data_IF_933785879754
#
_entry.id   IF_933785879754
#
_cell.length_a   1.000
_cell.length_b   1.000
_cell.length_c   1.000
_cell.angle_alpha   90.00
_cell.angle_beta   90.00
_cell.angle_gamma   90.00
#
_symmetry.space_group_name_H-M   'P 1'
#
loop_
_entity.id
_entity.type
_entity.pdbx_description
1 polymer ?
#
# COMPACT_ATOMS: atom_id res chain seq x y z
N UNK A 1 -5.15 -22.43 33.00
CA UNK A 1 -5.39 -21.78 32.15
C UNK A 1 -4.75 -21.95 31.06
N UNK A 2 -5.17 -22.13 29.71
CA UNK A 2 -4.48 -21.87 29.02
C UNK A 2 -4.04 -20.78 27.99
N UNK A 3 -2.54 -20.64 28.14
CA UNK A 3 -1.99 -19.03 27.65
C UNK A 3 -2.38 -19.18 26.15
N UNK A 4 -3.06 -18.32 25.30
CA UNK A 4 -3.38 -17.99 24.33
C UNK A 4 -1.51 -17.39 23.77
N UNK A 5 -0.71 -18.84 23.31
CA UNK A 5 0.03 -17.27 22.52
C UNK A 5 -0.47 -17.00 21.24
N UNK A 6 -0.41 -15.53 21.05
CA UNK A 6 -0.29 -14.73 19.86
C UNK A 6 0.92 -14.34 19.61
N UNK A 7 0.95 -14.72 18.11
CA UNK A 7 2.28 -14.54 17.16
C UNK A 7 2.73 -13.36 17.29
N UNK A 8 3.41 -12.96 17.02
CA UNK A 8 3.87 -11.19 16.84
C UNK A 8 2.84 -10.47 16.12
N UNK A 9 1.99 -9.73 15.83
CA UNK A 9 1.14 -8.99 15.69
C UNK A 9 2.35 -7.87 14.71
N UNK A 10 2.02 -7.46 13.79
CA UNK A 10 2.64 -6.51 12.84
C UNK A 10 1.60 -5.56 12.35
N UNK A 11 1.18 -4.46 12.12
CA UNK A 11 0.25 -3.45 12.29
C UNK A 11 -0.21 -3.66 10.59
N UNK A 12 -1.74 -4.02 10.39
CA UNK A 12 -2.57 -4.13 9.60
C UNK A 12 -2.26 -5.29 8.58
N UNK A 13 -1.58 -5.93 9.47
CA UNK A 13 -1.68 -7.51 9.30
C UNK A 13 -2.53 -8.54 9.97
N UNK A 14 -2.95 -9.50 9.08
CA UNK A 14 -4.04 -9.98 9.96
C UNK A 14 -3.11 -11.44 10.25
N UNK A 15 -3.41 -11.94 11.38
CA UNK A 15 -2.60 -13.38 11.63
C UNK A 15 -3.95 -14.48 11.90
N UNK A 16 -3.78 -15.28 11.49
CA UNK A 16 -4.75 -16.46 11.38
C UNK A 16 -4.19 -17.99 12.58
N UNK A 17 -5.00 -18.19 13.48
CA UNK A 17 -4.61 -19.65 14.29
C UNK A 17 -5.58 -20.28 14.50
N UNK A 18 -6.14 -21.27 14.70
CA UNK A 18 -6.96 -22.80 15.24
C UNK A 18 -7.15 -22.14 16.84
N UNK A 19 -8.63 -22.35 17.63
CA UNK A 19 -8.68 -22.28 18.92
C UNK A 19 -7.86 -23.65 19.12
N UNK A 20 -7.03 -23.84 20.67
CA UNK A 20 -6.76 -24.53 21.26
C UNK A 20 -7.50 -25.61 21.21
N UNK A 21 -9.15 -25.59 21.85
CA UNK A 21 -9.79 -25.95 22.58
C UNK A 21 -10.76 -26.79 21.63
N UNK A 22 -11.51 -25.79 20.85
CA UNK A 22 -12.50 -26.53 19.61
C UNK A 22 -11.76 -26.35 18.41
N UNK A 23 -10.80 -25.72 17.87
CA UNK A 23 -9.73 -26.11 16.38
C UNK A 23 -10.61 -25.14 15.89
N UNK A 24 -11.59 -24.03 15.94
CA UNK A 24 -12.55 -23.32 15.40
C UNK A 24 -11.20 -22.20 14.48
N UNK A 25 -11.58 -21.87 13.39
CA UNK A 25 -10.33 -20.88 12.83
C UNK A 25 -10.45 -19.28 13.13
N UNK A 26 -9.59 -18.82 13.66
CA UNK A 26 -9.33 -17.52 14.76
C UNK A 26 -8.87 -16.52 13.76
N UNK A 27 -9.15 -15.43 13.44
CA UNK A 27 -8.13 -14.65 12.60
C UNK A 27 -8.13 -13.25 13.93
N UNK A 28 -6.82 -12.83 14.10
CA UNK A 28 -6.37 -11.54 14.88
C UNK A 28 -6.09 -10.53 14.10
N UNK A 29 -6.15 -9.76 14.02
CA UNK A 29 -5.95 -8.04 13.17
C UNK A 29 -5.41 -6.90 14.06
N UNK A 30 -4.43 -6.51 14.43
CA UNK A 30 -3.88 -5.71 15.00
C UNK A 30 -4.10 -4.06 14.07
N UNK A 31 -5.04 -3.65 14.48
CA UNK A 31 -5.76 -1.68 13.69
C UNK A 31 -4.58 -1.01 13.92
N UNK A 32 -4.54 -0.35 15.34
CA UNK A 32 -3.92 0.79 15.89
C UNK A 32 -3.19 -0.09 17.13
N UNK A 33 -2.04 0.84 17.34
CA UNK A 33 -1.61 0.28 18.72
C UNK A 33 -0.71 1.43 18.88
N UNK A 34 -1.56 1.86 20.42
CA UNK A 34 -1.24 2.77 21.13
C UNK A 34 -0.68 2.58 22.66
N UNK A 35 0.84 3.26 22.36
CA UNK A 35 1.42 2.94 23.82
C UNK A 35 1.76 4.21 24.65
N UNK A 36 0.46 3.95 25.36
CA UNK A 36 0.93 5.25 26.68
C UNK A 36 2.05 4.93 27.63
N UNK A 37 2.77 6.14 28.15
CA UNK A 37 3.33 5.89 29.37
C UNK A 37 2.45 4.94 30.60
N UNK A 38 2.78 4.27 30.88
CA UNK A 38 2.56 3.55 32.07
C UNK A 38 3.43 4.67 33.09
N UNK A 39 2.17 5.87 33.75
CA UNK A 39 2.77 6.75 34.84
C UNK A 39 2.89 5.71 35.98
N UNK A 40 4.28 5.66 36.21
CA UNK A 40 4.91 4.60 37.71
C UNK A 40 3.71 5.02 38.59
N UNK A 41 2.83 4.37 39.15
CA UNK A 41 2.22 4.59 40.32
C UNK A 41 3.28 4.61 41.62
N UNK A 42 3.65 5.99 41.49
CA UNK A 42 4.35 6.07 42.98
C UNK A 42 5.17 8.09 43.17
N UNK A 43 4.16 8.72 44.01
CA UNK A 43 4.26 9.96 44.72
C UNK A 43 3.47 11.03 43.87
N UNK A 44 2.63 11.40 44.64
CA UNK A 44 1.92 12.94 44.20
C UNK A 44 3.68 13.76 44.19
N UNK A 45 3.14 14.43 42.95
CA UNK A 45 4.16 15.10 41.89
C UNK A 45 3.01 16.18 41.53
N UNK A 46 3.04 17.97 41.57
CA UNK A 46 2.04 18.50 41.18
C UNK A 46 2.07 18.12 39.53
N UNK A 47 0.62 18.13 38.96
CA UNK A 47 0.09 18.20 37.80
C UNK A 47 1.16 19.13 37.17
N UNK A 48 1.44 19.05 36.22
CA UNK A 48 2.55 19.91 35.49
C UNK A 48 1.59 20.77 34.67
N UNK A 49 2.51 22.24 34.43
CA UNK A 49 1.61 23.03 33.63
C UNK A 49 1.77 22.41 32.13
N UNK A 50 2.30 21.25 31.81
CA UNK A 50 2.44 20.38 30.48
C UNK A 50 1.17 19.70 30.39
N UNK A 51 0.54 19.69 31.45
CA UNK A 51 -0.18 18.21 31.19
C UNK A 51 -1.76 19.35 31.28
N UNK A 52 -1.83 20.42 31.61
CA UNK A 52 -3.16 21.40 31.42
C UNK A 52 -3.43 21.21 29.84
N UNK A 53 -1.51 21.97 29.14
CA UNK A 53 -1.63 22.54 27.53
C UNK A 53 -2.08 20.91 26.76
N UNK A 54 -1.53 20.43 26.71
CA UNK A 54 -2.02 18.41 26.20
C UNK A 54 -2.94 18.50 26.52
N UNK A 55 -3.80 18.30 27.74
CA UNK A 55 -5.53 18.34 28.06
C UNK A 55 -6.64 19.31 27.04
N UNK A 56 -5.83 20.40 27.12
CA UNK A 56 -6.59 21.96 25.98
C UNK A 56 -6.25 21.54 25.00
N UNK A 57 -5.51 21.04 24.09
CA UNK A 57 -5.15 20.60 22.77
C UNK A 57 -6.24 19.12 22.27
N UNK A 58 -5.67 18.93 22.65
CA UNK A 58 -6.73 17.20 22.74
C UNK A 58 -8.47 17.69 22.95
N UNK A 59 -8.60 18.60 23.80
CA UNK A 59 -10.35 18.88 23.87
C UNK A 59 -10.34 19.98 22.59
N UNK A 60 -9.43 20.55 21.95
CA UNK A 60 -9.64 21.34 20.75
C UNK A 60 -9.68 20.01 19.50
N UNK A 61 -8.97 19.42 19.56
CA UNK A 61 -8.84 18.03 18.47
C UNK A 61 -10.29 17.40 18.86
N UNK A 62 -11.07 17.05 19.76
CA UNK A 62 -12.49 15.95 19.82
C UNK A 62 -13.26 17.22 19.42
N UNK A 63 -13.00 18.82 19.42
CA UNK A 63 -14.13 19.62 19.13
C UNK A 63 -14.24 19.57 17.37
N UNK A 64 -13.25 19.56 16.93
CA UNK A 64 -12.54 19.64 15.40
C UNK A 64 -13.03 18.08 14.75
N UNK A 65 -12.78 17.56 15.26
CA UNK A 65 -13.44 15.98 14.67
C UNK A 65 -14.76 15.75 14.84
N UNK A 66 -15.29 16.39 16.03
CA UNK A 66 -16.96 15.98 16.15
C UNK A 66 -17.64 17.00 15.18
N UNK A 67 -17.05 18.72 14.74
CA UNK A 67 -17.19 19.20 13.25
C UNK A 67 -17.02 18.06 12.00
N UNK A 68 -16.35 18.05 11.93
CA UNK A 68 -15.91 17.42 10.53
C UNK A 68 -16.71 15.92 10.40
N UNK A 69 -17.31 15.69 10.92
CA UNK A 69 -17.49 13.93 10.89
C UNK A 69 -18.69 14.03 9.68
N UNK A 70 -18.74 15.20 8.99
CA UNK A 70 -20.29 15.80 7.89
C UNK A 70 -19.20 16.09 6.90
N UNK A 71 -17.64 16.13 6.60
CA UNK A 71 -17.09 17.24 5.71
C UNK A 71 -17.27 16.66 4.42
N UNK A 72 -17.34 15.27 4.07
CA UNK A 72 -18.10 14.63 2.90
C UNK A 72 -19.57 15.17 2.19
N UNK A 73 -20.34 15.64 3.19
CA UNK A 73 -21.73 16.48 2.98
C UNK A 73 -21.25 17.60 2.77
N UNK A 74 -20.77 18.48 3.21
CA UNK A 74 -20.39 20.37 3.33
C UNK A 74 -19.38 19.91 2.18
N UNK A 75 -18.62 19.34 1.65
CA UNK A 75 -18.37 19.40 0.18
C UNK A 75 -19.06 19.03 -0.84
N UNK A 76 -20.16 18.23 -1.13
CA UNK A 76 -20.65 18.22 -1.47
C UNK A 76 -20.56 16.67 -1.99
N UNK A 77 -19.39 15.86 -1.76
CA UNK A 77 -18.74 14.67 -2.72
C UNK A 77 -19.78 13.72 -1.94
N UNK A 78 -20.03 13.00 -3.41
CA UNK A 78 -20.77 11.65 -3.51
C UNK A 78 -20.19 10.67 -3.21
N UNK A 79 -20.59 9.75 -2.98
CA UNK A 79 -20.13 8.31 -3.31
C UNK A 79 -19.98 7.43 -4.43
N UNK A 80 -19.47 7.02 -4.99
CA UNK A 80 -19.42 6.44 -6.65
C UNK A 80 -18.60 7.44 -7.48
N UNK A 81 -19.14 9.04 -7.13
CA UNK A 81 -18.43 9.99 -7.98
C UNK A 81 -16.82 9.96 -7.51
N UNK A 82 -15.95 10.86 -8.52
CA UNK A 82 -14.66 11.19 -8.29
C UNK A 82 -14.19 12.09 -7.36
N UNK A 83 -13.27 12.11 -6.90
CA UNK A 83 -13.54 13.38 -6.17
C UNK A 83 -12.80 15.01 -6.77
N UNK A 84 -12.48 15.90 -6.14
CA UNK A 84 -11.73 17.24 -7.38
C UNK A 84 -10.22 17.24 -7.50
N UNK A 85 -10.66 16.90 -8.81
CA UNK A 85 -9.01 16.59 -9.52
C UNK A 85 -8.35 14.90 -9.12
N UNK A 86 -9.75 13.86 -9.39
CA UNK A 86 -9.71 12.72 -9.19
C UNK A 86 -8.61 12.20 -7.71
N UNK A 87 -8.91 13.11 -6.58
CA UNK A 87 -7.82 13.44 -5.54
C UNK A 87 -6.44 13.78 -5.49
N UNK A 88 -5.94 14.18 -6.46
CA UNK A 88 -4.58 14.79 -7.00
C UNK A 88 -4.42 16.10 -6.20
N UNK A 89 -3.08 16.41 -6.11
CA UNK A 89 -2.64 17.69 -5.26
C UNK A 89 -1.76 17.62 -6.22
N UNK A 90 -0.95 19.35 -5.85
CA UNK A 90 0.29 19.48 -6.98
C UNK A 90 1.44 18.89 -5.89
N UNK A 91 1.55 18.84 -4.63
CA UNK A 91 2.64 18.00 -4.07
C UNK A 91 2.92 16.50 -4.68
N UNK A 92 1.78 15.90 -4.73
CA UNK A 92 1.36 14.59 -5.56
C UNK A 92 0.36 14.09 -6.45
N UNK A 93 0.78 14.54 -7.61
CA UNK A 93 0.17 14.08 -8.82
C UNK A 93 -0.66 12.95 -9.63
N UNK A 94 -0.18 12.21 -8.50
CA UNK A 94 -0.05 10.32 -8.93
C UNK A 94 -0.88 9.50 -7.62
N UNK A 95 -0.74 10.52 -6.56
CA UNK A 95 -1.66 9.68 -5.13
C UNK A 95 -3.23 9.00 -5.85
N UNK A 96 -3.78 9.84 -5.99
CA UNK A 96 -5.01 10.24 -6.09
C UNK A 96 -6.20 9.37 -5.35
N UNK A 97 -6.19 9.88 -4.32
CA UNK A 97 -5.81 9.91 -3.02
C UNK A 97 -6.27 10.82 -1.74
N UNK A 98 -6.76 10.67 -0.96
CA UNK A 98 -7.16 11.76 0.28
C UNK A 98 -6.60 11.11 1.39
N UNK A 99 -6.31 11.67 2.57
CA UNK A 99 -6.04 11.58 3.79
C UNK A 99 -6.64 11.61 4.71
N UNK A 100 -7.08 10.95 5.67
CA UNK A 100 -7.98 11.51 6.66
C UNK A 100 -7.05 11.36 7.80
N UNK A 101 -6.77 12.53 8.56
CA UNK A 101 -5.79 12.38 9.66
C UNK A 101 -6.89 11.78 11.17
N UNK A 102 -6.25 11.46 11.56
CA UNK A 102 -6.90 11.20 13.18
C UNK A 102 -7.37 12.24 13.83
N UNK A 103 -5.69 13.01 14.01
CA UNK A 103 -5.79 14.77 14.60
C UNK A 103 -7.06 15.47 14.24
N UNK A 104 -7.59 16.30 13.62
CA UNK A 104 -8.46 16.89 13.41
C UNK A 104 -9.85 16.06 12.32
N UNK A 105 -9.70 14.99 12.44
CA UNK A 105 -10.60 13.73 11.65
C UNK A 105 -11.15 15.11 9.74
N UNK A 106 -10.44 15.87 9.75
CA UNK A 106 -10.22 16.55 8.14
C UNK A 106 -9.66 15.44 7.46
N UNK A 107 -9.88 15.38 6.32
CA UNK A 107 -9.41 14.44 4.58
C UNK A 107 -9.04 15.85 3.54
N UNK A 108 -7.48 15.56 4.00
CA UNK A 108 -6.69 16.31 3.12
C UNK A 108 -5.28 15.06 2.12
N UNK A 109 -5.57 16.30 0.70
CA UNK A 109 -4.89 15.33 -0.26
C UNK A 109 -3.67 14.69 0.10
N UNK A 110 -2.78 15.34 0.98
CA UNK A 110 -1.62 14.62 1.20
C UNK A 110 -1.31 15.31 2.42
N UNK A 111 -0.06 14.63 3.55
CA UNK A 111 0.69 15.20 4.30
C UNK A 111 0.90 16.79 4.15
N UNK A 112 1.41 17.63 3.45
CA UNK A 112 2.22 18.54 3.02
C UNK A 112 1.38 19.40 2.87
N UNK A 113 -0.59 19.18 2.10
CA UNK A 113 -1.52 19.71 2.26
C UNK A 113 -2.17 19.74 3.70
N UNK A 114 -2.09 19.12 4.51
CA UNK A 114 -2.48 19.10 5.79
C UNK A 114 -1.52 19.95 6.56
N UNK A 115 -0.44 19.66 6.66
CA UNK A 115 0.82 20.62 7.37
C UNK A 115 0.19 21.91 6.93
N UNK A 116 0.46 22.83 5.73
CA UNK A 116 -0.42 23.90 5.17
C UNK A 116 -1.54 23.85 5.62
N UNK A 117 -2.50 23.62 6.38
CA UNK A 117 -3.95 23.61 6.83
C UNK A 117 -3.78 24.43 8.38
N UNK A 118 -4.88 25.01 8.62
CA UNK A 118 -5.20 25.38 9.92
C UNK A 118 -5.89 24.29 11.09
N UNK A 119 -5.29 23.37 11.13
CA UNK A 119 -4.91 22.68 11.86
C UNK A 119 -3.60 22.94 13.09
N UNK A 120 -4.44 22.67 14.02
CA UNK A 120 -2.96 22.92 15.17
C UNK A 120 -2.20 21.95 15.35
N UNK A 121 -2.96 20.25 14.87
CA UNK A 121 -1.99 19.00 15.08
C UNK A 121 -1.21 19.06 13.93
N UNK A 122 -1.14 19.57 12.75
CA UNK A 122 -0.35 19.58 11.90
C UNK A 122 0.48 19.45 11.90
N UNK A 123 1.48 20.00 12.60
CA UNK A 123 2.48 20.35 12.87
C UNK A 123 3.53 19.26 14.11
N UNK A 124 2.25 18.75 14.70
CA UNK A 124 2.89 17.50 15.57
C UNK A 124 3.45 15.90 14.41
N UNK A 125 3.42 16.19 12.94
CA UNK A 125 3.68 14.76 12.28
C UNK A 125 2.45 13.57 12.62
N UNK A 126 1.49 13.92 13.07
CA UNK A 126 0.79 13.05 12.99
C UNK A 126 0.02 12.41 12.07
N UNK A 127 0.54 10.73 11.70
CA UNK A 127 0.07 9.88 10.44
C UNK A 127 -1.68 9.79 9.87
N UNK A 128 -2.03 9.78 9.18
CA UNK A 128 -3.15 9.14 9.05
C UNK A 128 -3.40 8.03 8.25
N UNK A 129 -4.72 7.48 9.61
CA UNK A 129 -5.01 6.07 9.64
C UNK A 129 -6.01 5.48 8.70
N UNK A 130 -6.77 6.23 7.70
CA UNK A 130 -7.65 6.40 6.41
C UNK A 130 -7.25 7.17 5.33
N UNK A 131 -7.31 6.50 4.48
CA UNK A 131 -7.75 7.40 2.86
C UNK A 131 -8.82 7.23 2.06
N UNK A 132 -9.08 8.23 1.47
CA UNK A 132 -10.78 8.07 0.62
C UNK A 132 -9.73 7.76 -1.09
N UNK A 133 -10.36 7.08 -1.89
CA UNK A 133 -10.28 7.10 -3.38
C UNK A 133 -10.64 8.01 -3.99
N UNK A 134 -9.43 8.38 -4.57
CA UNK A 134 -9.95 9.66 -5.46
C UNK A 134 -11.22 9.49 -6.43
N UNK A 135 -11.21 8.34 -6.99
CA UNK A 135 -12.36 7.98 -8.40
C UNK A 135 -13.11 7.65 -7.66
N UNK A 136 -13.49 6.76 -6.76
CA UNK A 136 -14.94 6.34 -6.17
C UNK A 136 -15.44 7.21 -5.07
N UNK A 137 -14.75 7.94 -4.53
CA UNK A 137 -14.77 8.49 -2.97
C UNK A 137 -15.56 7.90 -1.88
N UNK A 138 -14.76 6.49 -2.31
CA UNK A 138 -15.09 5.44 -0.97
C UNK A 138 -13.83 5.72 -0.08
N UNK A 139 -14.01 5.39 1.47
CA UNK A 139 -13.04 5.74 2.67
C UNK A 139 -12.52 4.27 2.55
N UNK A 140 -11.17 4.05 2.93
CA UNK A 140 -10.46 2.78 3.38
C UNK A 140 -9.30 2.95 4.23
N UNK A 141 -9.00 1.68 4.97
CA UNK A 141 -7.66 2.19 5.98
C UNK A 141 -6.93 2.28 4.41
N UNK A 142 -5.67 2.89 5.74
CA UNK A 142 -4.68 3.54 4.96
C UNK A 142 -3.94 2.61 4.34
N UNK A 143 -3.35 1.99 3.06
CA UNK A 143 -2.80 0.86 2.39
C UNK A 143 -2.25 1.05 1.36
N UNK A 144 -1.20 0.48 0.89
CA UNK A 144 -0.25 0.77 -0.34
C UNK A 144 -1.18 -0.10 -1.87
N UNK A 145 -2.08 -1.34 -1.31
CA UNK A 145 -3.36 -1.87 -2.53
C UNK A 145 -3.91 -0.96 -3.26
N UNK A 146 -3.86 -1.79 -4.07
CA UNK A 146 -5.13 -1.07 -4.72
C UNK A 146 -6.80 -0.68 -4.05
N UNK A 147 -7.80 0.36 -4.85
CA UNK A 147 -9.18 0.35 -4.59
C UNK A 147 -9.67 -1.26 -4.21
N UNK A 148 -10.29 -1.56 -3.32
CA UNK A 148 -11.05 -2.62 -3.23
C UNK A 148 -12.41 -2.42 -4.11
N UNK A 149 -12.64 -1.52 -4.41
CA UNK A 149 -14.12 -1.10 -4.89
C UNK A 149 -13.96 -0.43 -6.23
N UNK A 150 -12.66 -0.45 -7.05
CA UNK A 150 -12.64 0.12 -8.57
C UNK A 150 -11.04 0.01 -9.25
N UNK A 151 -10.28 -1.15 -7.98
CA UNK A 151 -9.02 -1.07 -8.44
C UNK A 151 -7.82 -0.20 -8.64
N UNK A 152 -8.49 0.91 -8.07
CA UNK A 152 -7.50 2.72 -8.28
C UNK A 152 -6.21 2.10 -7.58
N UNK A 153 -5.00 2.67 -8.29
CA UNK A 153 -4.12 2.51 -7.77
C UNK A 153 -3.39 3.97 -7.07
N UNK A 154 -2.80 4.07 -5.91
CA UNK A 154 -2.55 4.90 -5.10
C UNK A 154 -1.37 5.13 -5.04
N UNK A 155 -0.06 4.57 -5.31
CA UNK A 155 1.42 4.60 -6.31
C UNK A 155 1.48 4.44 -7.05
N UNK A 156 2.03 5.49 -8.05
CA UNK A 156 2.56 5.45 -9.54
C UNK A 156 3.10 3.82 -9.67
N UNK A 157 2.53 2.88 -10.23
CA UNK A 157 3.39 1.62 -10.79
C UNK A 157 4.72 2.23 -11.21
N UNK A 158 5.82 1.86 -10.10
CA UNK A 158 7.17 2.11 -10.40
C UNK A 158 7.75 2.17 -11.72
N UNK A 159 8.34 2.87 -12.19
CA UNK A 159 8.88 3.25 -13.70
C UNK A 159 9.98 1.74 -13.63
N UNK A 160 9.82 0.43 -13.68
CA UNK A 160 10.12 -0.53 -13.37
C UNK A 160 11.94 -0.43 -14.69
N UNK A 161 12.64 0.51 -14.23
CA UNK A 161 14.18 0.11 -14.62
C UNK A 161 14.46 -1.10 -13.71
N UNK A 162 14.89 -2.13 -14.26
CA UNK A 162 15.58 -2.82 -13.22
C UNK A 162 15.64 -2.97 -11.81
N UNK A 163 14.98 -3.23 -11.59
CA UNK A 163 14.93 -4.20 -9.76
C UNK A 163 15.75 -5.35 -9.60
N UNK A 164 16.84 -5.16 -9.73
CA UNK A 164 17.96 -6.07 -8.66
C UNK A 164 17.50 -7.31 -9.12
N UNK A 165 17.41 -7.78 -10.11
CA UNK A 165 17.18 -9.62 -10.88
C UNK A 165 15.83 -9.83 -10.40
N UNK A 166 14.82 -9.39 -10.26
CA UNK A 166 13.90 -10.01 -9.82
C UNK A 166 12.40 -9.92 -10.44
N UNK A 167 12.52 -8.85 -10.99
CA UNK A 167 11.12 -8.24 -11.90
C UNK A 167 11.03 -8.38 -12.95
N UNK A 168 9.85 -8.88 -13.59
CA UNK A 168 9.24 -9.56 -14.62
C UNK A 168 9.42 -8.27 -15.76
N UNK A 169 9.94 -8.86 -17.08
CA UNK A 169 10.45 -7.69 -17.93
C UNK A 169 8.91 -7.28 -18.93
N UNK A 170 8.49 -6.36 -18.17
CA UNK A 170 7.10 -5.86 -19.15
C UNK A 170 7.69 -4.81 -20.68
N UNK A 171 7.90 -5.35 -21.82
CA UNK A 171 7.99 -4.84 -22.77
C UNK A 171 7.29 -3.07 -22.89
N UNK A 172 6.44 -3.37 -22.63
CA UNK A 172 5.51 -1.54 -22.45
C UNK A 172 6.26 -0.53 -22.00
N UNK A 173 7.13 -1.08 -20.70
CA UNK A 173 7.58 -0.26 -19.62
C UNK A 173 8.83 0.08 -20.18
N UNK A 174 9.86 -0.58 -20.73
CA UNK A 174 11.15 -0.57 -21.01
C UNK A 174 11.23 0.67 -21.48
N UNK A 175 12.41 1.35 -21.53
CA UNK A 175 12.69 2.92 -22.60
C UNK A 175 12.98 2.59 -24.13
N UNK A 176 12.36 3.23 -24.94
CA UNK A 176 13.06 3.01 -26.20
C UNK A 176 14.86 3.06 -26.37
N UNK A 177 15.26 3.56 -25.37
CA UNK A 177 16.62 3.39 -25.50
C UNK A 177 17.39 1.73 -24.99
N UNK A 178 16.52 1.09 -24.84
CA UNK A 178 16.90 0.41 -24.01
C UNK A 178 17.15 -1.08 -24.19
N UNK A 179 18.16 -1.94 -24.47
CA UNK A 179 18.53 -2.97 -25.65
C UNK A 179 17.99 -3.74 -25.84
N UNK A 180 17.42 -4.30 -24.79
CA UNK A 180 16.31 -4.99 -24.41
C UNK A 180 15.22 -5.26 -25.17
N UNK A 181 14.26 -3.96 -25.00
CA UNK A 181 13.11 -3.46 -25.61
C UNK A 181 12.95 -4.63 -26.60
N UNK A 182 13.34 -4.56 -28.02
CA UNK A 182 13.33 -4.76 -29.38
C UNK A 182 13.76 -6.09 -29.47
N UNK A 183 14.70 -6.55 -28.23
CA UNK A 183 15.86 -7.68 -28.50
C UNK A 183 14.56 -9.20 -28.47
N UNK A 184 14.77 -9.76 -30.06
CA UNK A 184 13.43 -11.26 -30.11
C UNK A 184 12.19 -11.01 -29.94
N UNK A 185 11.93 -9.42 -30.72
CA UNK A 185 10.35 -9.25 -31.13
C UNK A 185 10.86 -8.34 -32.44
N UNK A 186 9.60 -8.33 -33.47
CA UNK A 186 9.40 -7.68 -34.53
C UNK A 186 9.14 -6.48 -34.10
N UNK A 187 9.12 -5.70 -35.12
CA UNK A 187 8.38 -4.22 -35.00
C UNK A 187 7.02 -4.21 -34.66
N UNK A 188 6.27 -5.37 -34.93
CA UNK A 188 4.40 -5.13 -34.62
C UNK A 188 4.78 -6.14 -33.51
N UNK A 189 5.67 -6.80 -32.62
CA UNK A 189 5.18 -6.94 -30.87
C UNK A 189 5.36 -8.70 -31.44
N UNK A 190 5.70 -8.73 -32.61
CA UNK A 190 5.33 -10.78 -32.79
C UNK A 190 7.07 -11.13 -31.98
N UNK A 191 7.01 -12.09 -31.36
CA UNK A 191 7.97 -12.41 -30.83
C UNK A 191 8.79 -13.09 -32.32
N UNK A 192 10.40 -12.83 -32.87
CA UNK A 192 10.72 -13.42 -33.62
C UNK A 192 11.04 -14.91 -33.94
N UNK A 193 10.52 -15.90 -34.67
CA UNK A 193 10.45 -17.47 -34.64
C UNK A 193 12.59 -17.42 -34.36
N UNK A 194 12.89 -18.38 -33.08
CA UNK A 194 14.29 -18.22 -32.94
C UNK A 194 14.76 -19.97 -34.05
N UNK A 195 15.70 -19.93 -34.53
CA UNK A 195 15.77 -20.69 -35.60
C UNK A 195 16.60 -22.59 -34.95
N UNK A 196 16.03 -22.95 -34.94
CA UNK A 196 16.00 -24.50 -34.49
C UNK A 196 17.34 -25.14 -35.24
N UNK A 197 18.32 -24.33 -35.94
CA UNK A 197 19.59 -24.97 -36.23
C UNK A 197 20.46 -25.47 -34.92
N UNK A 198 19.98 -25.24 -33.79
CA UNK A 198 20.76 -25.70 -32.88
C UNK A 198 20.65 -26.90 -32.33
N UNK A 199 19.46 -27.15 -32.24
CA UNK A 199 18.41 -28.68 -32.32
C UNK A 199 18.39 -29.16 -33.40
N UNK A 200 19.21 -29.01 -34.53
CA UNK A 200 19.31 -29.99 -35.81
C UNK A 200 19.98 -30.42 -35.77
N UNK A 201 21.16 -29.50 -36.27
CA UNK A 201 22.67 -29.33 -36.35
C UNK A 201 23.64 -28.98 -35.54
N UNK A 202 23.15 -28.40 -34.44
CA UNK A 202 23.87 -28.69 -33.00
C UNK A 202 24.50 -29.71 -32.55
N UNK A 203 25.13 -29.61 -31.00
CA UNK A 203 25.29 -30.29 -30.19
C UNK A 203 24.62 -31.32 -29.54
N UNK A 204 22.94 -30.91 -29.56
CA UNK A 204 21.97 -31.51 -29.28
C UNK A 204 21.01 -32.05 -30.47
N UNK A 205 21.09 -31.63 -31.51
CA UNK A 205 21.05 -32.60 -32.57
C UNK A 205 21.78 -33.71 -33.34
N UNK A 206 23.34 -34.14 -32.53
CA UNK A 206 24.50 -34.39 -32.74
C UNK A 206 24.30 -35.46 -31.72
N UNK A 207 24.09 -35.35 -30.68
CA UNK A 207 23.56 -36.04 -30.06
C UNK A 207 21.81 -37.19 -29.98
N UNK A 208 20.74 -36.47 -30.44
CA UNK A 208 19.51 -36.78 -30.60
C UNK A 208 19.94 -37.89 -31.62
N UNK A 209 21.01 -37.69 -32.74
CA UNK A 209 21.12 -38.41 -34.11
C UNK A 209 21.92 -39.76 -33.77
N UNK A 210 22.92 -39.86 -32.84
CA UNK A 210 23.12 -40.68 -31.97
C UNK A 210 22.56 -41.79 -31.15
N UNK A 211 21.63 -40.98 -30.58
CA UNK A 211 20.77 -42.15 -29.51
C UNK A 211 19.94 -42.83 -30.75
N UNK A 212 19.28 -42.15 -31.95
CA UNK A 212 18.36 -43.06 -33.06
C UNK A 212 19.42 -43.68 -33.53
N UNK A 213 20.49 -43.82 -33.82
CA UNK A 213 21.56 -44.55 -34.47
C UNK A 213 21.39 -45.94 -33.27
N UNK A 214 22.02 -45.62 -32.05
CA UNK A 214 21.80 -46.31 -30.75
C UNK A 214 20.99 -47.59 -30.99
N UNK A 215 19.22 -47.08 -30.95
CA UNK A 215 18.45 -47.63 -30.62
C UNK A 215 17.75 -48.53 -31.98
N UNK A 216 18.55 -48.04 -33.17
CA UNK A 216 18.43 -48.34 -34.28
C UNK A 216 19.39 -50.11 -34.77
N UNK A 217 20.30 -50.06 -33.93
CA UNK A 217 21.44 -51.22 -33.79
C UNK A 217 21.09 -52.13 -32.76
N UNK A 218 20.20 -51.81 -31.68
CA UNK A 218 19.54 -52.87 -31.09
C UNK A 218 18.38 -53.50 -31.84
#
# INVERSE_FOLDING_TARGET
MSELEIPPLQRGKSVGTGCRSCHAPLMVRMSNVLVDRLSASGGGGARGEADDEDEELESLLKKLRRKNLDQFKVMGLLIGKPLPQKGACKHYAHSYRWLRFPCCGRAHPCAACHEASDCPAAAMGVWANRMICGKCSREMPYSSSPCPHCGNTFTRPGDAHWQGGGGCRDQQRLSNKDSRKYKGVSATGVKKTTSSKAQRVGVAGKKATAVKRLEKAA
#
